data_IF_145253527301
#
_entry.id   IF_145253527301
#
_cell.length_a   1.000
_cell.length_b   1.000
_cell.length_c   1.000
_cell.angle_alpha   90.00
_cell.angle_beta   90.00
_cell.angle_gamma   90.00
#
_symmetry.space_group_name_H-M   'P 1'
#
loop_
_entity.id
_entity.type
_entity.pdbx_description
1 polymer ?
#
# COMPACT_ATOMS: atom_id res chain seq x y z
N UNK A 1 16.06 -9.52 -9.90
CA UNK A 1 14.80 -9.15 -10.27
C UNK A 1 14.58 -8.65 -11.41
N UNK A 2 15.60 -7.51 -11.39
CA UNK A 2 15.73 -6.24 -13.00
C UNK A 2 15.36 -7.75 -13.87
N UNK A 3 16.79 -8.58 -13.71
CA UNK A 3 17.03 -9.73 -14.88
C UNK A 3 16.06 -10.58 -15.49
N UNK A 4 15.23 -10.85 -14.74
CA UNK A 4 13.44 -11.58 -14.88
C UNK A 4 13.13 -11.05 -16.00
N UNK A 5 12.81 -9.86 -15.46
CA UNK A 5 11.76 -8.58 -16.30
C UNK A 5 12.21 -8.52 -17.36
N UNK A 6 13.44 -8.03 -17.67
CA UNK A 6 14.64 -7.71 -18.56
C UNK A 6 14.20 -9.13 -20.12
N UNK A 7 14.20 -9.93 -19.40
CA UNK A 7 14.32 -11.59 -20.46
C UNK A 7 13.06 -11.67 -20.67
N UNK A 8 12.36 -11.77 -19.26
CA UNK A 8 10.41 -12.31 -19.30
C UNK A 8 10.11 -11.63 -20.77
N UNK A 9 10.25 -10.03 -20.73
CA UNK A 9 9.35 -8.58 -21.56
C UNK A 9 10.07 -9.06 -22.54
N UNK A 10 11.76 -9.44 -22.51
CA UNK A 10 12.59 -9.32 -24.47
C UNK A 10 11.21 -10.65 -25.13
N UNK A 11 11.46 -11.55 -24.34
CA UNK A 11 10.63 -13.13 -24.78
C UNK A 11 9.38 -12.45 -25.44
N UNK A 12 8.39 -12.00 -24.54
CA UNK A 12 7.19 -11.49 -24.69
C UNK A 12 6.95 -10.72 -25.97
N UNK A 13 7.69 -9.79 -26.15
CA UNK A 13 7.78 -9.03 -27.21
C UNK A 13 8.16 -9.83 -28.44
N UNK A 14 9.41 -10.54 -28.40
CA UNK A 14 10.11 -11.24 -29.56
C UNK A 14 8.21 -12.82 -30.11
N UNK A 15 7.85 -12.92 -29.22
CA UNK A 15 6.64 -13.83 -29.19
C UNK A 15 5.78 -13.62 -30.38
N UNK A 16 5.23 -12.21 -30.05
CA UNK A 16 4.69 -11.22 -30.08
C UNK A 16 4.61 -11.10 -32.00
N UNK A 17 6.07 -10.46 -31.99
CA UNK A 17 6.27 -9.81 -33.03
C UNK A 17 6.53 -10.91 -34.45
N UNK A 18 7.00 -12.36 -33.85
CA UNK A 18 6.92 -13.58 -34.44
C UNK A 18 5.87 -13.63 -35.13
N UNK A 19 4.81 -14.10 -34.31
CA UNK A 19 3.44 -14.29 -34.49
C UNK A 19 2.90 -13.09 -35.41
N UNK A 20 2.84 -11.76 -35.33
CA UNK A 20 2.16 -11.45 -36.12
C UNK A 20 3.04 -10.90 -37.32
N UNK A 21 4.26 -11.96 -37.74
CA UNK A 21 4.67 -11.28 -38.99
C UNK A 21 4.34 -12.80 -39.25
N UNK A 22 3.24 -14.17 -39.34
CA UNK A 22 3.03 -14.96 -39.82
C UNK A 22 1.47 -14.60 -39.78
N UNK A 23 1.04 -14.07 -39.23
CA UNK A 23 -0.53 -13.93 -38.93
C UNK A 23 -1.05 -12.52 -39.65
N UNK A 24 -0.34 -11.57 -39.48
CA UNK A 24 -0.81 -10.45 -40.44
C UNK A 24 0.57 -8.82 -40.27
N UNK A 25 1.01 -9.33 -41.82
CA UNK A 25 1.82 -8.58 -42.59
C UNK A 25 1.73 -7.39 -42.14
N UNK A 26 0.21 -6.45 -42.80
CA UNK A 26 -0.03 -5.24 -42.37
C UNK A 26 -0.12 -4.73 -41.04
N UNK A 27 -0.52 -5.10 -40.02
CA UNK A 27 -0.33 -5.23 -38.60
C UNK A 27 1.08 -4.76 -38.27
N UNK A 28 2.09 -5.82 -39.06
CA UNK A 28 3.52 -5.77 -38.38
C UNK A 28 4.17 -4.50 -38.81
N UNK A 29 3.99 -4.14 -39.80
CA UNK A 29 4.04 -2.73 -41.15
C UNK A 29 3.79 -1.63 -39.95
N UNK A 30 2.68 -1.80 -39.31
CA UNK A 30 1.93 -0.40 -38.47
C UNK A 30 2.75 -0.61 -37.19
N UNK A 31 3.05 -1.51 -36.44
CA UNK A 31 4.16 -1.92 -35.39
C UNK A 31 5.67 -0.98 -35.38
N UNK A 32 5.81 -0.52 -34.20
CA UNK A 32 7.45 0.42 -34.18
C UNK A 32 8.04 -0.67 -34.40
N UNK A 33 9.54 -0.59 -34.56
CA UNK A 33 10.48 -1.34 -34.78
C UNK A 33 10.82 -1.69 -33.24
N UNK A 34 10.59 -3.06 -32.99
CA UNK A 34 11.26 -3.14 -31.37
C UNK A 34 12.72 -3.32 -31.16
N UNK A 35 12.73 -2.37 -30.36
CA UNK A 35 14.53 -2.77 -30.23
C UNK A 35 14.55 -3.62 -28.58
N UNK A 36 15.38 -5.12 -28.27
CA UNK A 36 15.50 -5.79 -27.41
C UNK A 36 16.55 -4.52 -26.11
N UNK A 37 15.49 -4.96 -25.07
CA UNK A 37 15.19 -3.88 -23.50
C UNK A 37 16.79 -4.68 -23.11
N UNK A 38 17.27 -4.10 -22.71
CA UNK A 38 18.64 -4.03 -21.83
C UNK A 38 18.63 -3.24 -20.16
N UNK A 39 19.43 -4.03 -19.55
CA UNK A 39 18.98 -3.74 -18.02
C UNK A 39 19.04 -2.22 -17.91
N UNK A 40 20.21 -1.43 -18.47
CA UNK A 40 20.11 0.22 -18.54
C UNK A 40 18.91 0.76 -19.12
N UNK A 41 18.52 -0.12 -19.84
CA UNK A 41 17.20 0.59 -20.25
C UNK A 41 16.26 0.61 -19.38
N UNK A 42 16.10 -0.66 -18.87
CA UNK A 42 15.00 -0.63 -17.85
C UNK A 42 15.29 -0.04 -16.26
N UNK A 43 16.33 0.48 -16.16
CA UNK A 43 16.64 1.07 -14.97
C UNK A 43 16.05 2.43 -15.16
N UNK A 44 16.80 3.34 -16.79
CA UNK A 44 16.19 4.38 -17.13
C UNK A 44 14.94 4.64 -17.31
N UNK A 45 13.56 3.38 -17.03
CA UNK A 45 12.60 3.40 -17.74
C UNK A 45 12.08 3.48 -15.84
N UNK A 46 12.44 2.94 -15.12
CA UNK A 46 12.30 3.63 -13.36
C UNK A 46 12.69 4.83 -13.25
N UNK A 47 14.13 5.21 -13.56
CA UNK A 47 14.01 6.47 -13.18
C UNK A 47 13.42 7.93 -13.74
N UNK A 48 12.75 7.03 -14.91
CA UNK A 48 11.42 8.71 -15.82
C UNK A 48 10.50 8.32 -15.01
N UNK A 49 10.19 7.02 -14.41
CA UNK A 49 8.31 6.63 -13.33
C UNK A 49 8.57 7.57 -12.14
N UNK A 50 9.77 7.09 -11.27
CA UNK A 50 10.67 7.84 -10.35
C UNK A 50 10.45 9.66 -10.65
N UNK A 51 10.56 10.11 -11.43
CA UNK A 51 10.76 11.81 -11.80
C UNK A 51 9.27 11.67 -11.71
N UNK A 52 8.63 11.41 -12.76
CA UNK A 52 6.94 11.69 -12.79
C UNK A 52 6.68 11.54 -11.54
N UNK A 53 6.77 10.89 -10.79
CA UNK A 53 6.42 10.93 -9.40
C UNK A 53 6.77 12.26 -8.96
N UNK A 54 7.91 12.14 -8.63
CA UNK A 54 8.61 13.80 -7.94
C UNK A 54 7.47 14.96 -8.72
N UNK A 55 7.36 15.18 -9.66
CA UNK A 55 7.02 16.25 -10.40
C UNK A 55 5.73 16.16 -10.61
N UNK A 56 4.96 15.39 -9.52
CA UNK A 56 3.66 15.33 -9.66
C UNK A 56 2.86 15.26 -11.04
N UNK A 57 3.82 15.08 -11.92
CA UNK A 57 3.39 14.15 -12.97
C UNK A 57 2.61 13.34 -13.61
N UNK A 58 2.55 11.98 -12.56
CA UNK A 58 1.97 11.06 -13.17
C UNK A 58 0.68 10.42 -13.98
N UNK A 59 -0.22 11.36 -13.61
CA UNK A 59 -1.59 11.35 -14.21
C UNK A 59 -1.44 12.23 -15.61
N UNK A 60 -0.56 12.92 -16.19
CA UNK A 60 -0.30 13.76 -17.14
C UNK A 60 0.06 12.50 -18.40
N UNK A 61 -0.49 12.38 -19.47
CA UNK A 61 -0.72 11.61 -20.59
C UNK A 61 0.97 11.57 -21.40
N UNK A 62 1.28 10.34 -21.43
CA UNK A 62 2.89 10.36 -22.02
C UNK A 62 3.09 10.93 -23.44
N UNK A 63 2.37 11.97 -24.26
CA UNK A 63 2.58 12.36 -25.33
C UNK A 63 3.02 14.20 -24.82
N UNK A 64 2.40 14.43 -23.62
CA UNK A 64 2.72 15.92 -22.86
C UNK A 64 3.98 15.80 -22.32
N UNK A 65 3.93 15.03 -21.39
CA UNK A 65 5.50 14.57 -20.93
C UNK A 65 6.89 14.48 -21.39
N UNK A 66 6.64 13.96 -23.14
CA UNK A 66 7.60 14.14 -24.11
C UNK A 66 7.87 15.51 -25.00
N UNK A 67 6.74 15.93 -24.52
CA UNK A 67 7.03 17.61 -25.72
C UNK A 67 8.22 18.21 -25.08
N UNK A 68 8.50 19.03 -26.68
CA UNK A 68 9.76 19.94 -25.92
C UNK A 68 9.58 20.77 -24.90
N UNK A 69 8.35 21.64 -24.93
CA UNK A 69 7.88 22.25 -23.77
C UNK A 69 7.97 21.72 -22.41
N UNK A 70 8.15 20.18 -22.30
CA UNK A 70 8.22 19.91 -20.87
C UNK A 70 9.63 19.63 -20.74
N UNK A 71 9.71 19.01 -19.57
CA UNK A 71 11.32 18.32 -19.04
C UNK A 71 12.22 17.47 -20.16
N UNK A 72 13.06 18.17 -20.52
CA UNK A 72 14.17 17.76 -21.81
C UNK A 72 14.17 16.11 -21.15
N UNK A 73 14.82 15.83 -19.74
CA UNK A 73 14.78 14.56 -19.30
C UNK A 73 14.30 13.27 -20.08
N UNK A 74 13.47 13.67 -19.97
CA UNK A 74 12.30 12.36 -20.32
C UNK A 74 12.92 11.78 -21.77
N UNK A 75 12.47 13.09 -22.69
CA UNK A 75 13.20 12.85 -24.37
C UNK A 75 14.88 12.88 -24.22
N UNK A 76 15.46 12.95 -23.64
CA UNK A 76 17.38 12.48 -23.57
C UNK A 76 17.44 11.13 -22.71
N UNK A 77 16.53 10.49 -22.53
CA UNK A 77 16.54 9.66 -21.58
C UNK A 77 15.93 8.42 -22.33
N UNK A 78 14.39 8.44 -22.98
CA UNK A 78 14.26 7.65 -24.39
C UNK A 78 13.34 8.06 -24.55
N UNK A 79 12.92 7.46 -25.79
CA UNK A 79 11.60 7.83 -26.73
C UNK A 79 10.36 7.17 -25.97
N UNK A 80 9.92 7.93 -27.00
CA UNK A 80 8.04 8.05 -25.90
C UNK A 80 7.36 6.57 -26.59
N UNK A 81 8.23 5.91 -27.76
CA UNK A 81 7.92 5.13 -28.13
C UNK A 81 8.30 3.87 -27.28
N UNK A 82 9.47 3.39 -26.55
CA UNK A 82 9.77 2.86 -25.67
C UNK A 82 9.38 2.76 -24.79
N UNK A 83 8.85 3.90 -23.92
CA UNK A 83 8.29 4.44 -23.03
C UNK A 83 6.89 3.43 -22.59
N UNK A 84 6.29 3.38 -23.82
CA UNK A 84 4.95 3.49 -24.02
C UNK A 84 4.97 1.74 -23.96
N UNK A 85 6.06 1.32 -24.58
CA UNK A 85 5.93 -0.25 -24.78
C UNK A 85 5.39 -1.18 -23.56
N UNK A 86 4.23 -1.70 -24.70
CA UNK A 86 3.39 -2.40 -22.97
C UNK A 86 3.89 -4.03 -22.90
N UNK A 87 5.63 -4.31 -23.29
CA UNK A 87 5.79 -5.46 -22.58
C UNK A 87 6.34 -6.42 -21.47
N UNK A 88 6.35 -5.32 -20.67
CA UNK A 88 6.68 -5.59 -19.31
C UNK A 88 6.04 -6.87 -18.75
N UNK A 89 6.87 -7.69 -18.15
CA UNK A 89 6.35 -8.96 -17.60
C UNK A 89 7.29 -9.10 -16.34
N UNK A 90 6.56 -9.69 -15.07
CA UNK A 90 7.56 -10.07 -13.77
C UNK A 90 8.19 -11.50 -13.64
N UNK A 91 6.94 -12.10 -14.90
CA UNK A 91 7.47 -13.58 -14.24
C UNK A 91 7.51 -14.87 -15.26
N UNK A 92 7.95 -15.81 -15.41
CA UNK A 92 7.71 -16.71 -16.16
C UNK A 92 6.59 -16.94 -16.98
N UNK A 93 5.83 -16.36 -17.91
CA UNK A 93 4.92 -17.15 -18.39
C UNK A 93 4.04 -18.49 -18.63
N UNK A 94 5.25 -19.28 -18.56
CA UNK A 94 5.19 -20.73 -19.11
C UNK A 94 5.26 -21.83 -17.55
N UNK A 95 5.51 -21.13 -16.24
CA UNK A 95 5.42 -21.64 -15.19
C UNK A 95 3.95 -21.31 -14.62
N UNK A 96 3.29 -20.63 -15.70
CA UNK A 96 1.85 -20.22 -14.97
C UNK A 96 0.68 -21.57 -14.89
N UNK A 97 0.36 -21.87 -13.83
CA UNK A 97 -0.99 -22.85 -13.73
C UNK A 97 -2.13 -21.97 -14.42
N UNK A 98 -3.03 -22.99 -15.71
CA UNK A 98 -3.86 -22.20 -16.25
C UNK A 98 -5.29 -22.12 -15.60
N UNK A 99 -5.34 -21.04 -14.46
CA UNK A 99 -6.57 -20.73 -14.00
C UNK A 99 -7.77 -20.35 -15.19
N UNK A 100 -8.34 -20.64 -15.32
CA UNK A 100 -9.78 -20.24 -16.14
C UNK A 100 -10.43 -18.65 -15.14
N UNK A 101 -10.02 -18.11 -16.34
CA UNK A 101 -10.32 -16.70 -16.06
C UNK A 101 -10.67 -15.59 -17.20
N UNK A 102 -11.32 -14.58 -17.43
CA UNK A 102 -11.93 -14.02 -18.26
C UNK A 102 -12.32 -12.59 -17.20
N UNK A 103 -11.41 -11.34 -17.99
CA UNK A 103 -11.34 -10.05 -17.66
C UNK A 103 -11.19 -9.34 -16.01
N UNK A 104 -11.14 -8.00 -15.90
CA UNK A 104 -10.63 -7.23 -14.45
C UNK A 104 -9.67 -8.05 -13.82
N UNK A 105 -9.04 -8.01 -12.44
CA UNK A 105 -8.39 -8.60 -11.48
C UNK A 105 -10.15 -9.55 -10.64
N UNK A 106 -9.69 -10.95 -10.21
CA UNK A 106 -10.28 -10.83 -8.79
C UNK A 106 -10.04 -10.62 -7.50
N UNK A 107 -8.26 -9.83 -7.46
CA UNK A 107 -8.63 -9.50 -6.05
C UNK A 107 -9.19 -7.90 -6.29
N UNK A 108 -10.26 -7.45 -6.86
CA UNK A 108 -10.29 -6.17 -6.89
C UNK A 108 -11.28 -6.18 -5.39
N UNK A 109 -11.14 -5.04 -4.80
CA UNK A 109 -12.18 -4.84 -3.55
C UNK A 109 -12.91 -3.44 -4.04
N UNK A 110 -14.53 -3.65 -3.12
CA UNK A 110 -14.69 -2.24 -3.14
C UNK A 110 -14.53 -2.04 -1.71
N UNK A 111 -13.84 -0.62 -1.19
CA UNK A 111 -13.79 -0.26 0.17
C UNK A 111 -14.71 0.88 -0.44
N UNK A 112 -15.54 1.45 0.47
CA UNK A 112 -16.94 2.72 0.90
C UNK A 112 -15.61 3.87 1.25
N UNK A 113 -14.86 3.89 2.34
CA UNK A 113 -14.66 4.33 3.13
C UNK A 113 -12.92 4.87 2.56
N UNK A 114 -12.29 4.65 1.47
CA UNK A 114 -11.00 4.87 0.98
C UNK A 114 -11.16 6.30 -0.49
N UNK A 115 -10.79 6.96 -0.24
CA UNK A 115 -10.71 7.55 -1.77
C UNK A 115 -10.56 7.01 -3.47
N UNK A 116 -10.12 6.51 -3.54
CA UNK A 116 -10.00 4.92 -4.42
C UNK A 116 -10.81 4.13 -4.11
N UNK A 117 -12.28 3.99 -4.20
CA UNK A 117 -13.27 3.10 -4.49
C UNK A 117 -12.84 1.34 -4.42
N UNK A 118 -12.21 1.38 -5.66
CA UNK A 118 -11.85 -0.24 -6.29
C UNK A 118 -10.44 0.27 -6.48
N UNK A 119 -9.79 -1.23 -5.90
CA UNK A 119 -8.75 -1.43 -5.52
C UNK A 119 -8.34 -2.81 -5.11
N UNK A 120 -7.01 -3.15 -5.41
CA UNK A 120 -6.67 -4.65 -4.33
C UNK A 120 -6.42 -3.97 -3.51
N UNK A 121 -6.46 -5.13 -2.34
CA UNK A 121 -6.12 -4.83 -0.97
C UNK A 121 -4.99 -5.52 -0.94
N UNK A 122 -4.25 -4.87 0.02
CA UNK A 122 -2.61 -5.43 0.43
C UNK A 122 -2.53 -5.01 2.01
N UNK A 123 -2.41 -5.89 2.89
CA UNK A 123 -2.35 -6.30 4.25
C UNK A 123 -0.55 -6.10 4.59
N UNK A 124 -0.12 -5.13 5.57
CA UNK A 124 1.10 -4.50 5.52
C UNK A 124 1.19 -4.41 7.46
N UNK A 125 2.38 -4.42 7.31
CA UNK A 125 2.85 -4.06 8.93
C UNK A 125 4.03 -2.90 8.74
N UNK A 126 3.80 -1.73 9.40
CA UNK A 126 4.72 -0.80 9.60
C UNK A 126 5.54 -0.71 10.97
N UNK A 127 7.20 -0.84 10.97
CA UNK A 127 7.75 -0.74 11.76
C UNK A 127 7.68 0.62 12.23
N UNK A 128 7.59 1.32 13.36
CA UNK A 128 8.27 2.82 14.12
C UNK A 128 9.42 2.77 14.83
N UNK A 129 10.51 3.19 14.01
CA UNK A 129 11.63 3.36 14.73
C UNK A 129 11.55 4.27 15.50
N UNK A 130 12.11 3.60 16.85
CA UNK A 130 11.96 4.73 18.11
C UNK A 130 12.42 6.04 18.22
N UNK A 131 13.53 5.88 17.23
CA UNK A 131 14.42 7.60 17.44
C UNK A 131 15.05 8.18 15.95
N UNK A 132 14.59 7.67 15.07
CA UNK A 132 15.01 8.69 13.91
C UNK A 132 13.92 9.18 12.60
N UNK A 133 13.29 9.71 12.49
CA UNK A 133 12.38 10.08 11.37
C UNK A 133 12.46 9.77 10.35
N UNK A 134 13.73 9.02 9.58
CA UNK A 134 14.32 9.20 7.71
C UNK A 134 14.49 8.09 8.02
N UNK A 135 14.30 6.92 8.53
CA UNK A 135 15.38 5.63 7.91
C UNK A 135 14.29 4.61 8.28
N UNK A 136 13.44 3.73 7.14
CA UNK A 136 11.95 2.83 7.21
C UNK A 136 12.54 1.62 6.90
N UNK A 137 13.49 1.11 8.19
CA UNK A 137 14.02 -0.42 8.23
C UNK A 137 12.78 -1.35 8.42
N UNK A 138 12.46 -2.19 7.56
CA UNK A 138 11.45 -3.27 7.31
C UNK A 138 12.21 -4.55 7.78
N UNK A 139 11.94 -4.63 8.97
CA UNK A 139 12.42 -6.46 9.24
C UNK A 139 11.16 -6.55 10.01
N UNK A 140 10.99 -7.33 9.46
CA UNK A 140 9.85 -8.59 9.48
C UNK A 140 10.47 -9.60 11.02
N UNK A 141 10.11 -9.29 12.03
CA UNK A 141 9.99 -9.99 13.05
C UNK A 141 9.06 -10.97 13.78
N UNK A 142 8.45 -11.64 12.89
CA UNK A 142 7.17 -12.42 13.88
C UNK A 142 8.54 -13.37 14.69
N UNK A 143 8.44 -13.02 16.07
CA UNK A 143 9.15 -13.97 17.07
C UNK A 143 8.10 -14.52 17.88
N UNK A 144 7.55 -15.77 17.96
CA UNK A 144 7.53 -16.95 18.95
C UNK A 144 6.36 -16.44 19.87
N UNK A 145 5.55 -15.51 19.90
CA UNK A 145 3.99 -15.54 20.65
C UNK A 145 4.59 -14.40 21.59
N UNK A 146 5.84 -13.36 21.41
CA UNK A 146 5.99 -12.44 22.75
C UNK A 146 5.45 -11.22 22.65
N UNK A 147 5.08 -10.79 21.11
CA UNK A 147 4.86 -9.85 20.48
C UNK A 147 3.94 -8.72 21.56
N UNK A 148 3.98 -7.74 22.33
CA UNK A 148 2.77 -7.10 22.99
C UNK A 148 1.86 -6.64 22.20
N UNK A 149 0.83 -6.41 22.59
CA UNK A 149 -0.33 -6.09 21.35
C UNK A 149 -1.27 -5.08 22.43
N UNK A 150 -1.56 -3.99 21.59
CA UNK A 150 -2.53 -2.36 21.85
C UNK A 150 -3.33 -2.56 20.63
N UNK A 151 -5.01 -2.00 20.82
CA UNK A 151 -5.59 -2.09 20.10
C UNK A 151 -7.07 -1.74 20.36
N UNK A 152 -8.34 -1.08 19.36
CA UNK A 152 -9.45 -1.05 19.97
C UNK A 152 -10.12 -2.46 19.92
N UNK A 153 -11.06 -2.38 20.26
CA UNK A 153 -11.89 -3.68 20.43
C UNK A 153 -13.26 -3.10 19.96
N UNK A 154 -14.13 -4.03 18.46
CA UNK A 154 -14.94 -3.83 18.48
C UNK A 154 -16.04 -4.18 19.89
N UNK A 155 -17.18 -2.93 20.27
CA UNK A 155 -17.96 -3.32 21.05
C UNK A 155 -19.39 -4.32 21.09
N UNK A 156 -19.15 -4.84 19.76
CA UNK A 156 -20.35 -6.15 19.34
C UNK A 156 -19.54 -7.45 19.50
N UNK A 157 -18.27 -7.48 20.24
CA UNK A 157 -17.26 -8.75 20.09
C UNK A 157 -18.32 -9.19 21.16
N UNK A 158 -18.59 -10.68 20.83
CA UNK A 158 -19.95 -11.57 22.48
C UNK A 158 -18.45 -12.11 23.69
N UNK A 159 -16.95 -11.66 23.52
CA UNK A 159 -16.33 -12.08 24.58
C UNK A 159 -16.23 -10.59 25.43
N UNK A 160 -17.04 -9.38 24.60
CA UNK A 160 -17.11 -8.14 25.22
C UNK A 160 -18.03 -8.06 26.81
N UNK A 161 -17.74 -7.83 27.90
CA UNK A 161 -19.07 -7.85 28.81
C UNK A 161 -19.36 -6.56 28.48
N UNK A 162 -21.02 -6.68 28.35
CA UNK A 162 -21.79 -5.05 28.23
C UNK A 162 -21.13 -4.28 29.04
N UNK A 163 -20.98 -4.14 30.18
CA UNK A 163 -20.42 -2.86 31.13
C UNK A 163 -19.52 -2.12 30.38
N UNK A 164 -18.68 -2.88 29.41
CA UNK A 164 -17.47 -1.99 29.09
C UNK A 164 -18.26 -1.44 27.63
N UNK A 165 -18.71 -2.01 27.34
CA UNK A 165 -19.71 -1.90 26.02
C UNK A 165 -20.64 -0.36 26.29
N UNK A 166 -21.11 -0.61 27.00
CA UNK A 166 -22.36 0.44 27.18
C UNK A 166 -22.01 1.32 27.64
N UNK A 167 -22.23 3.00 26.96
CA UNK A 167 -21.78 4.55 27.64
C UNK A 167 -22.38 4.80 28.44
N UNK A 168 -24.05 4.06 28.54
CA UNK A 168 -25.28 5.61 29.30
C UNK A 168 -25.19 5.16 30.80
N UNK A 169 -25.35 6.42 31.01
CA UNK A 169 -24.91 6.39 32.42
C UNK A 169 -23.72 6.56 33.46
N UNK A 170 -22.78 6.42 32.52
CA UNK A 170 -21.34 6.48 33.02
C UNK A 170 -21.15 8.05 32.84
N UNK A 171 -20.38 8.64 33.85
CA UNK A 171 -19.90 10.26 33.52
C UNK A 171 -18.82 10.68 32.69
N UNK A 172 -18.85 11.42 32.33
CA UNK A 172 -17.74 11.96 31.14
C UNK A 172 -16.24 12.24 31.88
N UNK A 173 -15.23 11.61 30.85
CA UNK A 173 -13.78 11.20 31.04
C UNK A 173 -13.28 10.02 32.45
N UNK A 174 -14.73 9.31 32.70
CA UNK A 174 -14.35 8.13 33.43
C UNK A 174 -14.24 7.24 32.57
N UNK A 175 -13.06 5.97 33.31
CA UNK A 175 -12.41 4.97 32.88
C UNK A 175 -12.90 3.79 33.70
N UNK A 176 -13.43 2.65 32.94
CA UNK A 176 -13.67 1.14 33.40
C UNK A 176 -12.31 0.35 33.08
N UNK A 177 -11.77 -0.24 33.64
CA UNK A 177 -10.66 -1.18 33.73
C UNK A 177 -11.16 -3.07 33.70
N UNK A 178 -10.65 -3.73 33.08
CA UNK A 178 -10.81 -4.75 33.69
C UNK A 178 -9.26 -5.41 33.25
N UNK A 179 -9.06 -6.92 34.41
CA UNK A 179 -7.79 -7.46 34.27
C UNK A 179 -7.90 -8.59 33.75
N UNK A 180 -7.16 -9.22 33.64
CA UNK A 180 -7.28 -10.90 33.64
C UNK A 180 -5.47 -10.96 33.48
N UNK A 181 -5.04 -12.52 33.66
CA UNK A 181 -4.00 -12.44 33.89
C UNK A 181 -2.60 -11.81 33.34
N UNK A 182 -2.73 -11.39 31.87
CA UNK A 182 -1.99 -11.83 30.68
C UNK A 182 -2.70 -10.24 29.90
N UNK A 183 -3.93 -9.59 29.93
CA UNK A 183 -4.90 -9.03 29.14
C UNK A 183 -5.77 -7.50 30.47
N UNK A 184 -5.44 -6.86 29.86
CA UNK A 184 -5.69 -5.47 30.43
C UNK A 184 -6.88 -4.99 29.22
N UNK A 185 -8.33 -4.58 29.53
CA UNK A 185 -9.13 -3.85 28.54
C UNK A 185 -9.66 -2.52 29.82
N UNK A 186 -9.98 -1.57 29.00
CA UNK A 186 -10.44 -0.17 29.35
C UNK A 186 -11.40 0.35 28.24
N UNK A 187 -12.36 0.92 29.45
CA UNK A 187 -13.61 1.82 28.74
C UNK A 187 -13.64 2.89 28.57
N UNK A 188 -13.15 4.07 28.04
CA UNK A 188 -12.82 5.55 28.17
C UNK A 188 -14.23 6.12 27.76
N UNK A 189 -14.68 6.96 28.47
CA UNK A 189 -15.92 7.83 27.95
C UNK A 189 -15.47 9.09 27.35
N UNK A 190 -14.47 9.54 26.46
CA UNK A 190 -14.21 10.78 25.75
C UNK A 190 -15.83 11.92 25.66
N UNK A 191 -16.99 11.57 25.44
CA UNK A 191 -18.45 12.10 25.27
C UNK A 191 -18.82 11.75 25.75
N UNK A 192 -20.09 12.49 26.34
CA UNK A 192 -21.62 11.91 26.81
C UNK A 192 -22.32 10.60 25.70
N UNK A 193 -22.52 9.67 26.48
CA UNK A 193 -22.61 8.43 25.39
C UNK A 193 -21.78 7.73 24.27
N UNK A 194 -20.46 8.43 24.51
CA UNK A 194 -19.59 7.53 23.39
C UNK A 194 -18.60 7.14 24.05
N UNK A 195 -18.32 5.86 24.44
CA UNK A 195 -16.83 4.82 24.49
C UNK A 195 -15.64 4.76 23.79
N UNK A 196 -14.86 4.41 24.23
CA UNK A 196 -13.72 3.72 23.18
C UNK A 196 -13.25 2.45 24.24
N UNK A 197 -13.40 1.80 23.47
CA UNK A 197 -12.74 0.45 24.47
C UNK A 197 -11.25 -0.18 23.63
N UNK A 198 -10.37 -0.34 24.52
CA UNK A 198 -9.13 -0.69 24.60
C UNK A 198 -8.87 -2.15 25.01
N UNK A 199 -7.72 -2.99 24.32
CA UNK A 199 -7.12 -3.76 25.10
C UNK A 199 -6.04 -4.30 24.72
N UNK A 200 -5.11 -4.35 25.45
CA UNK A 200 -3.65 -4.35 25.76
C UNK A 200 -3.01 -5.49 26.78
N UNK A 201 -1.57 -6.52 25.83
CA UNK A 201 -1.37 -7.23 26.60
C UNK A 201 0.10 -5.99 27.81
N UNK A 202 0.44 -5.00 27.39
CA UNK A 202 1.59 -4.49 28.06
C UNK A 202 1.24 -3.60 29.50
N UNK A 203 -0.16 -3.56 29.46
CA UNK A 203 -0.60 -2.38 30.65
C UNK A 203 -1.57 -2.62 31.31
N UNK A 204 -0.57 -2.82 32.69
CA UNK A 204 -1.98 -3.63 33.94
C UNK A 204 -1.72 -2.56 35.08
N UNK A 205 -1.90 -1.49 34.89
CA UNK A 205 -2.04 0.11 35.37
C UNK A 205 -3.25 0.77 35.04
N UNK A 206 -3.76 1.11 35.91
CA UNK A 206 -5.01 2.34 35.90
C UNK A 206 -4.31 3.97 35.49
N UNK A 207 -3.40 3.84 34.87
CA UNK A 207 -2.44 5.27 34.93
C UNK A 207 -3.42 6.34 33.95
N UNK A 208 -3.19 7.09 34.30
CA UNK A 208 -4.19 8.29 33.68
C UNK A 208 -3.30 9.55 33.50
N UNK A 209 -3.47 10.31 32.30
CA UNK A 209 -2.99 11.35 31.87
C UNK A 209 -3.58 12.64 31.44
N UNK A 210 -3.02 13.50 32.17
CA UNK A 210 -3.45 15.23 31.32
C UNK A 210 -4.96 15.30 31.72
N UNK A 211 -5.40 16.70 31.73
CA UNK A 211 -6.78 17.20 32.20
C UNK A 211 -7.71 16.56 31.67
N UNK A 212 -7.84 15.59 31.24
CA UNK A 212 -9.03 14.63 30.32
C UNK A 212 -8.61 13.23 31.13
N UNK A 213 -8.17 12.86 31.87
CA UNK A 213 -8.28 11.73 32.27
C UNK A 213 -7.90 10.69 31.56
N UNK A 214 -7.32 10.53 30.07
CA UNK A 214 -6.75 9.78 29.43
C UNK A 214 -5.78 8.82 29.68
N UNK A 215 -6.72 7.67 29.68
CA UNK A 215 -5.65 6.19 30.01
C UNK A 215 -4.35 6.25 29.13
N UNK A 216 -3.49 5.59 29.82
CA UNK A 216 -1.74 5.71 29.58
C UNK A 216 -2.01 4.71 27.77
N UNK A 217 -2.87 3.20 27.64
CA UNK A 217 -3.29 2.52 26.86
C UNK A 217 -4.03 3.43 25.70
N UNK A 218 -4.25 4.54 25.97
CA UNK A 218 -5.67 5.42 24.48
C UNK A 218 -3.88 6.33 23.78
N UNK A 219 -3.22 6.80 24.72
CA UNK A 219 -2.39 7.61 24.72
C UNK A 219 -1.15 7.23 23.54
N UNK A 220 -0.65 6.12 24.71
CA UNK A 220 0.48 4.86 23.32
C UNK A 220 -0.22 4.61 22.30
N UNK A 221 -1.71 3.81 22.22
CA UNK A 221 -2.30 3.47 21.07
C UNK A 221 -2.03 4.64 19.71
N UNK A 222 -2.50 5.69 20.22
CA UNK A 222 -2.53 7.22 19.81
C UNK A 222 -1.28 7.57 18.68
N UNK A 223 -0.06 7.30 19.53
CA UNK A 223 1.49 7.60 19.34
C UNK A 223 2.01 6.56 17.96
N UNK A 224 1.25 5.73 18.08
CA UNK A 224 1.61 4.20 17.05
C UNK A 224 0.45 3.83 16.01
N UNK A 225 -0.91 4.57 16.43
CA UNK A 225 -1.58 4.22 15.21
C UNK A 225 -1.48 4.54 13.99
N UNK A 226 -0.78 5.68 14.01
CA UNK A 226 -0.62 6.52 12.43
C UNK A 226 0.89 5.82 11.74
N UNK A 227 1.40 4.59 12.03
CA UNK A 227 2.40 4.23 10.92
C UNK A 227 2.30 4.04 9.58
N UNK A 228 1.25 3.08 9.86
CA UNK A 228 1.02 2.98 8.36
C UNK A 228 -0.11 3.89 7.21
N UNK A 229 -0.81 4.79 8.03
CA UNK A 229 -1.77 5.82 7.39
C UNK A 229 -0.76 7.00 7.23
N UNK A 230 0.83 7.19 7.84
CA UNK A 230 1.55 8.18 7.44
C UNK A 230 2.35 7.35 5.85
N UNK A 231 2.77 6.01 6.14
CA UNK A 231 3.11 5.79 4.81
C UNK A 231 2.47 5.70 3.52
N UNK A 232 1.16 5.36 4.07
CA UNK A 232 -0.28 5.73 2.79
C UNK A 232 -0.09 7.12 2.24
N UNK A 233 0.14 8.11 3.19
CA UNK A 233 -0.04 9.46 2.58
C UNK A 233 1.34 9.74 2.11
N UNK A 234 1.94 9.28 2.73
CA UNK A 234 3.76 9.47 1.81
C UNK A 234 3.76 8.98 0.19
N UNK A 235 3.51 7.36 0.22
CA UNK A 235 3.30 7.07 -1.36
C UNK A 235 2.05 7.59 -1.90
N UNK A 236 0.95 8.46 -1.42
CA UNK A 236 0.40 9.06 -2.07
C UNK A 236 0.57 10.37 -3.00
N UNK A 237 1.43 10.93 -2.04
CA UNK A 237 2.28 12.44 -2.41
C UNK A 237 3.02 12.35 -3.75
N UNK A 238 3.84 11.42 -3.84
CA UNK A 238 4.87 11.16 -4.77
C UNK A 238 5.04 10.29 -4.92
N UNK A 239 3.25 9.70 -6.13
CA UNK A 239 2.89 8.43 -6.39
C UNK A 239 3.85 8.09 -8.02
N UNK A 240 4.57 7.11 -8.54
CA UNK A 240 4.66 7.09 -9.70
C UNK A 240 3.37 6.20 -10.38
N UNK A 241 1.98 5.96 -9.97
CA UNK A 241 1.08 5.54 -10.71
C UNK A 241 0.94 5.58 -11.65
N UNK A 242 0.23 4.94 -12.82
CA UNK A 242 -0.23 5.81 -14.21
C UNK A 242 -1.09 4.93 -14.28
N UNK A 243 -2.27 5.33 -15.48
CA UNK A 243 -3.00 4.35 -15.74
C UNK A 243 -2.93 3.34 -16.63
N UNK A 244 -2.99 2.05 -16.44
CA UNK A 244 -3.20 0.92 -17.11
C UNK A 244 -4.42 -0.27 -17.07
N UNK A 245 -4.58 -1.28 -18.00
CA UNK A 245 -5.26 -1.87 -18.67
C UNK A 245 -4.71 -3.46 -17.97
N UNK A 246 -3.78 -3.68 -17.69
CA UNK A 246 -2.62 -4.99 -17.02
C UNK A 246 -2.88 -4.06 -15.48
#
# INVERSE_FOLDING_TARGET
>A
MIDIIVRETNRKAQQIYERERVTNSAKLASMHTWKTLTTSEFEAYLGILLLAGVMRSNYVHSTELWKTSSHPIFRATMSIQQFRSSFIRFDDGRTRELYPYRGGTGLTQYIPSKPAKYGIKVWCSHIIPHQRPNIYRVSIIWTNGKTPSLGTVNKRRTFLPPMFANPHGREIQSTLYGFSENISICSYIPKKNKSVVMLSTMHYDKDVQGPKEKPAMIIDYNKFKGGVDNMDKCLSEYSTKRKTNR
#
